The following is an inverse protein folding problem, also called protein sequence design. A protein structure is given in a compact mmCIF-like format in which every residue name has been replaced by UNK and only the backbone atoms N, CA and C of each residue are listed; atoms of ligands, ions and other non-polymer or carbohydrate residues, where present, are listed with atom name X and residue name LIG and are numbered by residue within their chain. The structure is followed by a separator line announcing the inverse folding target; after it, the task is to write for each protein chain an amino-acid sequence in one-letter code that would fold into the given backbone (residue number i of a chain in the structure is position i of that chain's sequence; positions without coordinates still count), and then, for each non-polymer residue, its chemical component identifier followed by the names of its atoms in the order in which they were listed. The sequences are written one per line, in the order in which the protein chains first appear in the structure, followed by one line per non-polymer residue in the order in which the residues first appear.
data_IF_732342386327
#
_entry.id   IF_732342386327
#
_cell.length_a   1.000
_cell.length_b   1.000
_cell.length_c   1.000
_cell.angle_alpha   90.00
_cell.angle_beta   90.00
_cell.angle_gamma   90.00
#
_symmetry.space_group_name_H-M   'P 1'
#
loop_
_entity.id
_entity.type
_entity.pdbx_description
1 polymer ?
#
# COMPACT_ATOMS: atom_id res chain seq x y z
N UNK A 1 -0.29 -11.41 -15.61
CA UNK A 1 -1.30 -10.97 -14.35
C UNK A 1 -1.37 -11.77 -13.33
N UNK A 2 -1.49 -10.57 -12.22
CA UNK A 2 -1.34 -11.08 -10.72
C UNK A 2 -2.59 -11.91 -10.17
N UNK A 3 -2.34 -12.46 -9.44
CA UNK A 3 -3.50 -13.80 -8.41
C UNK A 3 -3.45 -13.82 -7.41
N UNK A 4 -4.99 -13.63 -6.64
CA UNK A 4 -4.60 -13.97 -5.32
C UNK A 4 -4.98 -15.17 -4.75
N UNK A 5 -4.66 -15.53 -3.33
CA UNK A 5 -4.56 -16.79 -3.11
C UNK A 5 -6.14 -17.39 -2.69
N UNK A 6 -6.24 -18.56 -2.73
CA UNK A 6 -7.83 -18.76 -2.60
C UNK A 6 -8.39 -18.57 -1.53
N UNK A 7 -6.90 -17.97 0.09
CA UNK A 7 -7.85 -17.71 1.27
C UNK A 7 -7.46 -16.30 1.30
N UNK A 8 -7.54 -15.34 0.33
CA UNK A 8 -6.74 -14.05 0.75
C UNK A 8 -8.27 -13.24 2.23
N UNK A 9 -9.31 -13.64 1.66
CA UNK A 9 -9.92 -13.31 2.91
C UNK A 9 -9.45 -13.08 4.34
N UNK A 10 -9.16 -14.30 4.88
CA UNK A 10 -8.63 -14.75 5.93
C UNK A 10 -7.18 -14.43 6.22
N UNK A 11 -6.44 -14.33 5.23
CA UNK A 11 -5.41 -13.53 5.10
C UNK A 11 -4.87 -12.10 5.48
N UNK A 12 -6.16 -11.36 4.97
CA UNK A 12 -6.39 -9.94 5.16
C UNK A 12 -6.22 -9.60 6.72
N UNK A 13 -7.69 -10.54 6.79
CA UNK A 13 -7.97 -10.46 8.65
C UNK A 13 -6.96 -10.08 9.82
N UNK A 14 -6.25 -11.47 9.50
CA UNK A 14 -5.29 -11.97 9.71
C UNK A 14 -3.88 -10.97 9.92
N UNK A 15 -3.64 -10.81 8.80
CA UNK A 15 -2.95 -9.42 8.53
C UNK A 15 -2.85 -7.92 9.31
N UNK A 16 -4.11 -7.70 8.87
CA UNK A 16 -3.96 -5.96 9.69
C UNK A 16 -4.17 -6.52 11.43
N UNK A 17 -4.73 -7.63 11.99
CA UNK A 17 -4.89 -7.73 13.11
C UNK A 17 -3.04 -8.15 13.70
N UNK A 18 -2.25 -8.60 12.82
CA UNK A 18 -0.86 -8.44 12.87
C UNK A 18 -0.38 -7.15 13.22
N UNK A 19 -0.74 -6.35 12.37
CA UNK A 19 -0.07 -5.29 12.20
C UNK A 19 -0.43 -4.15 12.59
N UNK A 20 -1.96 -4.33 13.23
CA UNK A 20 -2.87 -2.78 14.29
C UNK A 20 -2.15 -2.25 14.94
N UNK A 21 -1.30 -2.71 15.86
CA UNK A 21 -0.65 -1.50 16.69
C UNK A 21 0.96 -0.96 16.76
N UNK A 22 1.68 -1.74 15.25
CA UNK A 22 2.77 -1.71 14.69
C UNK A 22 2.61 -0.14 14.65
N UNK A 23 3.86 0.80 15.19
CA UNK A 23 4.04 2.02 14.68
C UNK A 23 5.25 2.17 12.99
N UNK A 24 4.54 3.21 12.90
CA UNK A 24 5.48 3.65 11.18
C UNK A 24 7.11 3.60 11.76
N UNK A 25 7.74 3.00 10.50
CA UNK A 25 9.17 3.09 10.50
C UNK A 25 10.17 3.30 9.25
N UNK A 26 10.56 4.12 9.20
CA UNK A 26 11.24 4.01 7.54
C UNK A 26 11.67 2.60 7.42
N UNK A 27 11.92 2.19 6.34
CA UNK A 27 12.30 0.88 5.84
C UNK A 27 11.87 -0.46 6.36
N UNK A 28 11.33 -0.31 7.15
CA UNK A 28 10.63 -1.14 7.77
C UNK A 28 8.87 -1.27 8.02
N UNK A 29 8.27 -0.58 8.39
CA UNK A 29 6.77 -0.36 8.56
C UNK A 29 6.25 0.76 8.17
N UNK A 30 6.50 1.43 6.59
CA UNK A 30 6.31 2.07 5.78
C UNK A 30 4.79 2.34 5.28
N UNK A 31 4.47 3.14 4.67
CA UNK A 31 3.43 3.03 4.25
C UNK A 31 3.72 2.23 2.25
N UNK A 32 5.02 1.73 1.86
CA UNK A 32 5.23 1.40 0.46
C UNK A 32 5.10 0.16 1.34
N UNK A 33 5.75 -0.58 2.42
CA UNK A 33 6.68 -1.86 2.25
C UNK A 33 5.53 -2.05 3.11
N UNK A 34 3.95 -1.52 3.72
CA UNK A 34 3.11 -2.42 4.16
C UNK A 34 2.18 -2.37 3.07
N UNK A 35 1.87 -2.20 2.25
CA UNK A 35 1.27 -2.43 1.15
C UNK A 35 2.01 -3.49 -0.12
N UNK A 36 2.93 -3.67 0.34
CA UNK A 36 3.91 -4.43 -1.09
C UNK A 36 3.74 -5.53 0.64
N UNK A 37 3.87 -5.87 1.75
CA UNK A 37 3.93 -6.72 2.44
C UNK A 37 2.26 -7.52 2.25
N UNK A 38 1.31 -6.99 2.12
CA UNK A 38 -0.09 -7.15 1.87
C UNK A 38 -0.06 -7.84 0.73
N UNK A 39 0.46 -7.27 -0.33
CA UNK A 39 0.92 -7.84 -2.09
C UNK A 39 1.03 -9.27 -1.77
N UNK A 40 2.44 -9.55 -1.24
CA UNK A 40 3.25 -10.50 -1.31
C UNK A 40 2.30 -11.90 -0.53
N UNK A 41 1.86 -11.50 0.74
CA UNK A 41 0.83 -12.43 1.30
C UNK A 41 -0.29 -12.63 0.64
N UNK A 42 -1.34 -12.13 -0.31
CA UNK A 42 -2.10 -12.67 -0.76
C UNK A 42 -1.43 -13.28 -2.34
N UNK A 43 -0.56 -12.34 -2.90
CA UNK A 43 0.00 -13.02 -4.01
C UNK A 43 1.07 -14.39 -4.41
N UNK A 44 1.71 -13.73 -3.02
CA UNK A 44 3.37 -14.57 -3.30
C UNK A 44 3.91 -13.91 -3.87
N UNK A 45 3.74 -12.56 -4.28
CA UNK A 45 4.56 -11.75 -5.11
C UNK A 45 5.30 -10.54 -4.51
N UNK A 46 6.45 -10.14 -4.28
CA UNK A 46 6.58 -8.88 -3.64
C UNK A 46 7.01 -8.01 -4.66
N UNK A 47 6.26 -6.70 -4.75
CA UNK A 47 6.86 -5.99 -5.63
C UNK A 47 8.05 -4.62 -5.08
N UNK A 48 8.05 -4.99 -3.76
CA UNK A 48 9.36 -4.12 -3.06
C UNK A 48 10.82 -5.23 -3.04
N UNK A 49 10.79 -6.39 -4.13
CA UNK A 49 11.63 -7.20 -3.86
C UNK A 49 12.65 -6.53 -4.19
N UNK A 50 13.19 -5.77 -5.40
CA UNK A 50 13.82 -4.75 -5.70
C UNK A 50 14.31 -3.13 -5.22
N UNK A 51 12.99 -2.62 -4.52
CA UNK A 51 12.97 -1.39 -3.32
C UNK A 51 13.64 -1.88 -2.37
N UNK A 52 13.51 -2.67 -1.41
CA UNK A 52 14.06 -3.28 -0.39
C UNK A 52 15.26 -2.88 -0.64
N UNK A 53 15.97 -2.18 0.65
CA UNK A 53 17.64 -2.06 1.16
C UNK A 53 17.84 -0.37 -0.01
N UNK A 54 16.82 0.14 -0.71
CA UNK A 54 17.47 0.96 -1.34
C UNK A 54 17.12 2.52 -0.58
N UNK A 55 16.67 2.25 0.59
CA UNK A 55 16.41 3.68 1.23
C UNK A 55 16.53 3.28 2.99
N UNK A 56 16.87 3.67 3.76
CA UNK A 56 16.94 3.42 5.22
C UNK A 56 16.31 5.04 6.03
N UNK A 57 15.94 5.55 5.70
CA UNK A 57 15.90 7.06 6.28
C UNK A 57 14.69 7.62 5.92
N UNK A 58 14.10 8.36 6.65
CA UNK A 58 13.17 9.30 5.36
C UNK A 58 13.59 10.19 4.65
N UNK A 59 15.40 10.79 4.92
CA UNK A 59 15.78 11.94 3.84
C UNK A 59 16.10 11.02 2.42
N UNK A 60 16.22 9.58 2.24
CA UNK A 60 16.79 8.51 1.54
C UNK A 60 15.79 8.07 0.89
N UNK A 61 14.48 7.88 1.36
CA UNK A 61 12.97 7.48 1.49
C UNK A 61 12.45 8.62 0.27
N UNK A 62 12.30 9.81 0.63
CA UNK A 62 11.83 11.10 0.15
C UNK A 62 12.77 10.99 -1.23
N UNK A 63 13.76 11.22 -1.15
CA UNK A 63 15.30 11.12 -2.56
C UNK A 63 14.38 9.48 -3.52
N UNK A 64 13.65 9.18 -3.43
CA UNK A 64 13.90 7.40 -4.30
C UNK A 64 12.29 8.07 -4.55
N UNK A 65 11.66 8.34 -3.81
CA UNK A 65 10.11 8.68 -3.97
C UNK A 65 9.84 9.91 -5.32
N UNK A 66 11.03 11.24 -4.70
CA UNK A 66 10.97 12.13 -5.72
C UNK A 66 12.01 11.89 -7.06
N UNK A 67 12.83 11.07 -6.97
CA UNK A 67 12.93 10.17 -8.37
C UNK A 67 12.33 9.30 -9.14
N UNK A 68 11.20 8.84 -8.84
CA UNK A 68 10.40 8.14 -9.51
C UNK A 68 8.95 9.12 -9.60
N UNK A 69 8.71 10.05 -9.37
CA UNK A 69 7.43 10.78 -10.00
C UNK A 69 6.78 11.29 -8.61
N UNK A 70 7.16 10.32 -7.12
CA UNK A 70 5.70 10.35 -6.16
C UNK A 70 5.75 9.30 -6.11
N UNK A 71 4.47 8.80 -4.97
CA UNK A 71 4.31 7.69 -4.58
C UNK A 71 3.31 7.10 -5.87
N UNK A 72 2.59 7.64 -6.20
CA UNK A 72 1.93 7.09 -7.66
C UNK A 72 2.90 6.45 -8.77
N UNK A 73 4.01 6.97 -8.63
CA UNK A 73 5.62 6.69 -9.42
C UNK A 73 5.83 5.86 -9.08
N UNK A 74 6.62 5.35 -7.61
CA UNK A 74 6.81 4.19 -7.02
C UNK A 74 5.93 2.95 -7.21
N UNK A 75 4.42 3.23 -7.07
CA UNK A 75 3.74 1.84 -7.31
C UNK A 75 3.27 1.47 -8.93
N UNK A 76 3.47 2.63 -9.66
CA UNK A 76 3.46 2.43 -10.89
C UNK A 76 4.39 1.82 -11.82
N UNK A 77 6.50 1.82 -11.10
CA UNK A 77 7.42 1.87 -11.73
C UNK A 77 7.64 0.03 -10.74
N UNK A 78 7.09 -0.14 -9.47
CA UNK A 78 7.27 -1.89 -8.70
C UNK A 78 6.49 -2.11 -9.03
N UNK A 79 5.35 -1.50 -8.42
CA UNK A 79 3.77 -2.57 -8.49
C UNK A 79 3.26 -3.19 -10.22
N UNK A 80 2.99 -2.35 -10.97
CA UNK A 80 2.09 -2.50 -12.10
C UNK A 80 2.71 -3.70 -13.30
N UNK A 81 4.48 -3.74 -13.24
CA UNK A 81 5.37 -4.84 -13.63
C UNK A 81 5.02 -6.07 -13.37
N UNK A 82 4.43 -5.77 -11.61
CA UNK A 82 4.43 -7.55 -11.18
C UNK A 82 2.92 -7.79 -11.01
N UNK A 83 1.93 -7.28 -12.18
CA UNK A 83 0.66 -7.61 -12.00
C UNK A 83 -0.59 -6.49 -12.04
N UNK A 84 -0.43 -5.90 -10.64
CA UNK A 84 -1.24 -5.02 -10.05
C UNK A 84 -1.69 -3.78 -11.45
N UNK A 85 -3.14 -3.79 -11.48
CA UNK A 85 -3.84 -3.16 -12.26
C UNK A 85 -4.38 -1.78 -12.11
N UNK A 86 -4.22 -0.86 -12.50
CA UNK A 86 -5.25 0.66 -11.88
C UNK A 86 -6.35 0.43 -12.31
N UNK A 87 -7.34 0.84 -11.35
CA UNK A 87 -8.79 0.90 -11.71
C UNK A 87 -9.33 2.17 -11.08
N UNK A 88 -10.64 2.53 -11.76
CA UNK A 88 -11.22 3.78 -11.29
C UNK A 88 -11.40 3.09 -9.84
N UNK A 89 -11.30 4.48 -9.03
CA UNK A 89 -11.28 4.12 -7.38
C UNK A 89 -12.96 3.98 -6.84
N UNK A 90 -14.04 3.83 -8.34
CA UNK A 90 -15.42 3.69 -7.47
C UNK A 90 -15.28 2.31 -7.68
N UNK A 91 -14.33 1.48 -8.34
CA UNK A 91 -14.14 -0.06 -8.41
C UNK A 91 -13.41 -0.45 -7.44
N UNK A 92 -12.80 -0.11 -6.48
CA UNK A 92 -12.06 -0.66 -5.17
C UNK A 92 -13.07 -1.48 -4.56
N UNK A 93 -12.26 -2.46 -4.34
CA UNK A 93 -12.83 -3.79 -3.18
C UNK A 93 -11.73 -4.14 -2.25
N UNK A 94 -12.19 -4.53 -1.57
CA UNK A 94 -11.71 -5.33 -0.48
C UNK A 94 -9.89 -6.08 -0.72
N UNK A 95 -9.17 -5.74 -0.23
CA UNK A 95 -7.39 -5.62 -0.60
C UNK A 95 -7.11 -5.31 -1.96
N UNK A 96 -7.44 -4.45 -2.16
CA UNK A 96 -7.23 -3.57 -3.38
C UNK A 96 -6.10 -2.02 -2.89
N UNK A 97 -5.29 -1.94 -3.70
CA UNK A 97 -4.20 -1.01 -2.70
C UNK A 97 -4.47 0.20 -3.41
N UNK A 98 -4.61 1.70 -2.45
CA UNK A 98 -5.17 2.65 -2.37
C UNK A 98 -4.44 4.18 -2.06
N UNK A 99 -3.53 4.69 -3.10
CA UNK A 99 -2.98 5.90 -2.60
C UNK A 99 -3.96 7.58 -2.93
N UNK A 100 -3.79 7.33 -1.79
CA UNK A 100 -4.49 9.12 -1.38
C UNK A 100 -3.40 10.58 -0.93
N UNK A 101 -3.93 11.05 -0.81
CA UNK A 101 -3.12 12.33 0.06
C UNK A 101 -3.37 12.36 1.69
N UNK A 102 -2.89 12.32 2.50
CA UNK A 102 -3.35 12.13 3.69
C UNK A 102 -2.89 13.60 4.26
N UNK A 103 -2.78 14.38 3.88
CA UNK A 103 -2.21 16.02 4.63
C UNK A 103 -0.88 16.34 4.67
N UNK A 104 0.19 15.45 4.55
CA UNK A 104 1.60 15.76 4.52
C UNK A 104 2.13 15.19 2.97
N UNK A 105 1.62 14.60 1.85
CA UNK A 105 1.47 14.17 1.11
C UNK A 105 1.08 12.59 1.00
N UNK A 106 1.08 12.09 -0.12
CA UNK A 106 1.06 10.99 -0.81
C UNK A 106 0.73 9.56 0.39
N UNK A 107 0.06 8.91 0.69
CA UNK A 107 0.12 7.99 1.40
C UNK A 107 -0.11 6.40 0.65
N UNK A 108 0.33 5.69 0.84
CA UNK A 108 -0.45 4.17 0.34
C UNK A 108 -1.07 3.25 1.31
N UNK A 109 -2.58 2.66 1.03
CA UNK A 109 -2.82 1.76 1.90
C UNK A 109 -3.93 0.94 1.27
N UNK A 110 -4.37 0.43 2.33
CA UNK A 110 -4.84 -1.11 1.66
C UNK A 110 -6.37 -0.78 1.88
N UNK A 111 -7.65 -1.17 0.53
CA UNK A 111 -9.37 -1.15 1.30
C UNK A 111 -9.83 -1.90 1.45
N UNK A 112 -10.33 -2.00 2.80
CA UNK A 112 -11.07 -2.81 3.45
C UNK A 112 -12.31 -3.17 3.25
N UNK A 113 -12.76 -2.34 2.55
CA UNK A 113 -14.01 -2.07 2.37
C UNK A 113 -14.83 -0.85 2.39
N UNK A 114 -15.71 -0.55 3.53
CA UNK A 114 -16.13 0.95 3.74
C UNK A 114 -15.09 1.80 4.38
N UNK A 115 -14.10 0.80 4.73
CA UNK A 115 -12.75 2.24 4.80
C UNK A 115 -11.03 1.27 4.14
N UNK A 116 -10.51 1.93 4.41
CA UNK A 116 -8.97 1.57 4.18
C UNK A 116 -7.88 1.76 5.60
N UNK A 117 -6.86 1.18 5.36
CA UNK A 117 -6.27 1.54 6.07
C UNK A 117 -4.93 1.60 6.17
N UNK A 118 -4.45 2.70 6.54
CA UNK A 118 -2.49 2.98 6.59
C UNK A 118 -1.75 3.27 7.80
N UNK A 119 -0.81 3.33 7.54
CA UNK A 119 0.53 3.34 8.95
C UNK A 119 0.35 4.59 9.54
N UNK A 120 0.12 4.76 10.85
CA UNK A 120 0.13 5.84 11.54
C UNK A 120 1.15 5.30 12.33
N UNK A 121 1.61 6.55 13.24
CA UNK A 121 2.88 6.61 13.79
C UNK A 121 2.66 5.77 15.43
N UNK A 122 1.11 5.45 15.72
CA UNK A 122 0.91 4.30 17.08
C UNK A 122 0.41 3.32 16.38
N UNK A 123 0.29 2.68 15.12
CA UNK A 123 -0.30 1.33 14.60
C UNK A 123 -1.21 2.07 13.53
N UNK A 124 -2.34 1.24 13.03
CA UNK A 124 -2.47 1.35 11.68
C UNK A 124 -3.84 2.43 11.76
N UNK A 125 -3.99 3.10 11.08
CA UNK A 125 -5.13 4.25 11.20
C UNK A 125 -6.35 3.66 9.87
N UNK A 126 -7.82 3.76 10.78
CA UNK A 126 -9.07 3.46 9.84
C UNK A 126 -9.56 4.64 9.35
N UNK A 127 -9.71 4.58 8.08
CA UNK A 127 -10.22 6.08 7.72
C UNK A 127 -11.48 5.49 6.00
N UNK A 128 -12.49 6.15 6.18
CA UNK A 128 -13.48 6.13 5.63
C UNK A 128 -13.56 5.86 3.82
N UNK A 129 -13.90 5.45 3.17
CA UNK A 129 -13.60 5.65 1.57
C UNK A 129 -14.52 6.97 1.30
N UNK A 130 -13.62 8.17 1.39
CA UNK A 130 -14.51 9.54 0.52
C UNK A 130 -14.34 9.42 -1.03
N UNK A 131 -15.06 9.35 -1.79
CA UNK A 131 -14.88 9.91 -3.03
C UNK A 131 -14.57 10.95 -3.63
N UNK A 132 -15.06 12.22 -2.09
CA UNK A 132 -14.45 13.74 -2.82
C UNK A 132 -12.87 13.36 -2.73
N UNK A 133 -12.65 12.78 -2.00
CA UNK A 133 -10.88 12.75 -2.08
C UNK A 133 -10.03 12.20 -3.09
N UNK A 134 -9.47 12.84 -3.86
CA UNK A 134 -9.07 12.28 -5.37
C UNK A 134 -7.68 11.27 -4.30
N UNK A 135 -8.47 9.95 -4.91
CA UNK A 135 -7.64 8.67 -4.99
C UNK A 135 -7.20 8.01 -6.15
N UNK A 136 -6.24 7.06 -5.96
CA UNK A 136 -5.42 5.86 -7.12
C UNK A 136 -5.70 5.23 -6.44
N UNK A 137 -6.67 4.04 -7.27
CA UNK A 137 -6.45 2.30 -6.83
C UNK A 137 -6.02 1.58 -7.58
N UNK A 138 -5.24 0.55 -7.47
CA UNK A 138 -4.63 -0.73 -8.15
C UNK A 138 -5.61 -2.01 -7.44
N UNK A 139 -6.01 -3.03 -8.52
CA UNK A 139 -6.06 -4.06 -8.05
C UNK A 139 -5.24 -5.15 -8.10
N UNK A 140 -5.32 -5.96 -7.19
CA UNK A 140 -4.79 -7.24 -7.20
C UNK A 140 -5.25 -8.72 -7.54
#
# INVERSE_FOLDING_TARGET
MITRKQNWTDELVAFIEERRHEPFAWAKNDCCLFACDWIKRATGIDPAFQLRDQYHSAISAHRLIKKHGGIIGIVRNYGEPCGIERIESSMARRGDIIVRDCGDGDCIGIVLGAEAAFVGASGLLFSAMNREIETTCWRL
#
